data_IF_497644939499
#
_entry.id   IF_497644939499
#
_cell.length_a   1.000
_cell.length_b   1.000
_cell.length_c   1.000
_cell.angle_alpha   90.00
_cell.angle_beta   90.00
_cell.angle_gamma   90.00
#
_symmetry.space_group_name_H-M   'P 1'
#
loop_
_entity.id
_entity.type
_entity.pdbx_description
1 polymer ?
#
# COMPACT_ATOMS: atom_id res chain seq x y z
N UNK A 1 53.68 -41.03 -4.63
CA UNK A 1 53.00 -40.00 -4.42
C UNK A 1 51.74 -39.66 -4.63
N UNK A 2 50.63 -40.08 -4.29
CA UNK A 2 49.47 -40.04 -4.51
C UNK A 2 48.25 -39.03 -4.23
N UNK A 3 48.87 -38.03 -3.56
CA UNK A 3 48.21 -36.95 -3.18
C UNK A 3 47.94 -35.64 -4.67
N UNK A 4 48.45 -35.57 -5.54
CA UNK A 4 48.10 -34.15 -6.13
C UNK A 4 46.66 -34.78 -7.10
N UNK A 5 45.92 -35.56 -7.73
CA UNK A 5 44.85 -35.55 -8.07
C UNK A 5 43.79 -35.00 -7.54
N UNK A 6 43.39 -35.94 -6.31
CA UNK A 6 42.38 -35.28 -5.34
C UNK A 6 42.29 -33.83 -5.11
N UNK A 7 43.02 -32.93 -5.07
CA UNK A 7 43.07 -31.51 -5.12
C UNK A 7 42.37 -30.82 -6.50
N UNK A 8 42.13 -31.89 -7.35
CA UNK A 8 42.07 -31.03 -8.79
C UNK A 8 40.13 -31.58 -8.78
N UNK A 9 40.19 -32.25 -8.39
CA UNK A 9 38.43 -32.48 -8.17
C UNK A 9 37.43 -32.04 -7.10
N UNK A 10 38.43 -31.83 -5.92
CA UNK A 10 37.96 -31.23 -4.71
C UNK A 10 37.68 -29.86 -5.42
N UNK A 11 38.71 -29.05 -6.04
CA UNK A 11 38.09 -27.71 -6.29
C UNK A 11 37.09 -27.70 -7.32
N UNK A 12 37.27 -28.68 -8.52
CA UNK A 12 35.91 -28.79 -9.24
C UNK A 12 34.56 -29.20 -8.69
N UNK A 13 34.40 -29.89 -7.71
CA UNK A 13 33.36 -30.20 -6.48
C UNK A 13 32.58 -28.72 -5.80
N UNK A 14 33.63 -28.20 -5.14
CA UNK A 14 33.85 -26.67 -4.75
C UNK A 14 33.06 -25.49 -5.61
N UNK A 15 34.20 -25.70 -6.53
CA UNK A 15 33.23 -25.03 -7.64
C UNK A 15 31.86 -25.10 -8.12
N UNK A 16 31.77 -26.49 -8.28
CA UNK A 16 30.55 -26.57 -9.22
C UNK A 16 28.92 -26.69 -7.58
N UNK A 17 29.77 -26.55 -6.37
CA UNK A 17 28.59 -26.22 -5.77
C UNK A 17 28.77 -24.97 -5.43
N UNK A 18 29.71 -24.06 -5.54
CA UNK A 18 29.23 -22.45 -5.14
C UNK A 18 28.53 -21.99 -6.73
N UNK A 19 28.86 -22.65 -7.72
CA UNK A 19 28.11 -22.44 -8.85
C UNK A 19 26.88 -23.29 -8.72
N UNK A 20 26.36 -24.02 -8.60
CA UNK A 20 24.91 -24.50 -7.99
C UNK A 20 23.78 -23.56 -7.17
N UNK A 21 25.17 -23.34 -5.87
CA UNK A 21 24.61 -22.18 -4.74
C UNK A 21 23.94 -20.59 -5.67
N UNK A 22 25.07 -20.19 -6.70
CA UNK A 22 25.10 -19.08 -7.64
C UNK A 22 23.66 -18.98 -8.29
N UNK A 23 23.53 -20.23 -8.91
CA UNK A 23 22.59 -20.55 -9.68
C UNK A 23 20.97 -21.11 -8.82
N UNK A 24 21.71 -21.70 -7.28
CA UNK A 24 19.91 -21.46 -6.77
C UNK A 24 19.75 -19.78 -5.93
N UNK A 25 20.97 -19.30 -6.23
CA UNK A 25 20.71 -17.79 -6.01
C UNK A 25 19.92 -16.54 -7.28
N UNK A 26 20.37 -17.63 -8.50
CA UNK A 26 19.65 -16.61 -9.66
C UNK A 26 17.95 -16.85 -9.42
N UNK A 27 17.37 -15.34 -9.37
CA UNK A 27 16.01 -14.43 -9.00
C UNK A 27 14.90 -15.98 -9.32
N UNK A 28 14.31 -16.26 -7.99
CA UNK A 28 13.29 -16.78 -7.61
C UNK A 28 12.17 -16.12 -8.46
N UNK A 29 11.92 -16.29 -9.12
CA UNK A 29 10.33 -16.09 -10.61
C UNK A 29 9.15 -16.26 -10.07
N UNK A 30 9.07 -14.62 -9.59
CA UNK A 30 7.87 -15.22 -8.97
C UNK A 30 6.40 -14.61 -10.32
N UNK A 31 6.22 -16.12 -10.45
CA UNK A 31 5.04 -15.78 -11.63
C UNK A 31 3.77 -16.09 -10.68
N UNK A 32 2.87 -14.99 -11.63
CA UNK A 32 1.44 -15.03 -11.03
C UNK A 32 0.03 -15.20 -11.88
N UNK A 33 -0.31 -16.35 -11.94
CA UNK A 33 -1.59 -16.72 -12.91
C UNK A 33 -2.84 -15.77 -13.04
N UNK A 34 -2.91 -15.30 -14.34
CA UNK A 34 -3.90 -14.38 -14.41
C UNK A 34 -5.26 -14.30 -15.43
N UNK A 35 -6.14 -14.00 -15.16
CA UNK A 35 -7.56 -14.32 -16.61
C UNK A 35 -7.47 -12.18 -16.86
N UNK A 36 -7.98 -12.95 -18.15
CA UNK A 36 -8.60 -11.41 -19.10
C UNK A 36 -10.24 -11.48 -18.07
N UNK A 37 -10.66 -10.20 -17.96
CA UNK A 37 -11.59 -10.19 -17.13
C UNK A 37 -12.84 -8.71 -18.24
N UNK A 38 -14.08 -9.45 -19.02
CA UNK A 38 -14.61 -8.89 -19.22
C UNK A 38 -15.84 -7.93 -18.24
N UNK A 39 -15.95 -9.15 -17.02
CA UNK A 39 -16.97 -8.15 -16.24
C UNK A 39 -16.09 -6.85 -15.24
N UNK A 40 -17.58 -5.58 -15.68
CA UNK A 40 -17.19 -4.36 -15.09
C UNK A 40 -18.04 -3.55 -14.06
N UNK A 41 -17.78 -2.61 -13.96
CA UNK A 41 -18.84 -1.98 -12.68
C UNK A 41 -19.72 -2.58 -11.70
N UNK A 42 -20.44 -2.35 -11.16
CA UNK A 42 -20.93 -2.62 -9.93
C UNK A 42 -20.66 -4.58 -9.82
N UNK A 43 -20.95 -4.80 -10.79
CA UNK A 43 -21.21 -6.78 -10.84
C UNK A 43 -19.91 -7.32 -10.34
N UNK A 44 -18.75 -6.29 -10.02
CA UNK A 44 -17.24 -6.68 -9.83
C UNK A 44 -17.63 -7.17 -8.25
N UNK A 45 -18.67 -6.94 -7.59
CA UNK A 45 -18.90 -7.21 -6.40
C UNK A 45 -19.18 -8.88 -5.76
N UNK A 46 -19.59 -9.22 -7.16
CA UNK A 46 -19.83 -11.15 -7.23
C UNK A 46 -18.38 -11.53 -7.21
N UNK A 47 -17.48 -10.91 -7.95
CA UNK A 47 -16.09 -12.12 -8.59
C UNK A 47 -15.24 -11.81 -6.56
N UNK A 48 -15.44 -10.72 -6.05
CA UNK A 48 -14.86 -10.96 -4.40
C UNK A 48 -15.44 -11.88 -3.72
N UNK A 49 -16.66 -12.24 -3.82
CA UNK A 49 -17.55 -13.26 -3.19
C UNK A 49 -17.04 -14.67 -3.77
N UNK A 50 -16.16 -14.34 -5.16
CA UNK A 50 -16.11 -15.96 -5.44
C UNK A 50 -14.63 -15.85 -5.31
N UNK A 51 -13.80 -15.31 -4.37
CA UNK A 51 -12.51 -15.11 -3.88
C UNK A 51 -11.60 -14.72 -5.75
N UNK A 52 -12.10 -14.24 -6.42
CA UNK A 52 -11.43 -13.13 -7.22
C UNK A 52 -11.10 -11.88 -7.15
N UNK A 53 -9.70 -11.42 -7.04
CA UNK A 53 -9.37 -10.39 -7.12
C UNK A 53 -9.86 -9.76 -8.19
N UNK A 54 -10.54 -8.26 -8.80
CA UNK A 54 -10.00 -7.75 -10.45
C UNK A 54 -8.65 -6.81 -9.98
N UNK A 55 -7.95 -7.10 -11.14
CA UNK A 55 -7.08 -5.82 -11.12
C UNK A 55 -7.02 -5.01 -12.74
N UNK A 56 -6.02 -4.56 -12.44
CA UNK A 56 -5.68 -3.81 -14.47
C UNK A 56 -4.39 -4.16 -14.13
N UNK A 57 -3.62 -4.30 -16.13
CA UNK A 57 -2.66 -3.97 -16.46
C UNK A 57 -2.39 -3.10 -16.77
N UNK A 58 -1.61 -2.34 -16.84
CA UNK A 58 -0.97 -0.98 -17.44
C UNK A 58 0.16 -0.81 -17.48
N UNK A 59 1.05 0.00 -18.50
CA UNK A 59 2.26 0.02 -18.82
C UNK A 59 2.69 0.92 -20.00
N UNK A 60 4.04 0.85 -20.56
CA UNK A 60 4.66 1.73 -21.79
C UNK A 60 3.47 1.42 -23.16
N UNK A 61 3.03 2.03 -23.24
CA UNK A 61 2.43 1.83 -24.98
C UNK A 61 1.79 0.45 -25.03
N UNK A 62 1.27 0.26 -24.10
CA UNK A 62 0.15 -0.75 -24.50
C UNK A 62 -0.79 -0.65 -23.52
N UNK A 63 -2.61 -1.09 -24.33
CA UNK A 63 -3.78 -0.95 -24.27
C UNK A 63 -3.67 -1.43 -22.54
N UNK A 64 -5.01 -0.60 -21.76
CA UNK A 64 -5.01 -1.50 -20.30
C UNK A 64 -6.06 -2.23 -20.20
N UNK A 65 -4.77 -3.32 -19.84
CA UNK A 65 -5.69 -4.86 -19.62
C UNK A 65 -6.69 -5.13 -18.59
N UNK A 66 -7.87 -5.42 -18.86
CA UNK A 66 -8.73 -5.48 -17.11
C UNK A 66 -8.70 -7.44 -16.79
N UNK A 67 -8.34 -7.84 -15.52
CA UNK A 67 -7.63 -8.73 -15.50
C UNK A 67 -8.62 -9.24 -14.47
N UNK A 68 -8.79 -10.62 -13.93
CA UNK A 68 -8.97 -11.23 -12.54
C UNK A 68 -7.99 -12.23 -12.36
N UNK A 69 -7.74 -11.88 -10.76
CA UNK A 69 -7.14 -13.08 -9.98
C UNK A 69 -7.32 -13.70 -9.37
N UNK A 70 -6.32 -15.48 -9.02
CA UNK A 70 -7.25 -16.00 -7.10
C UNK A 70 -6.65 -14.65 -6.24
N UNK A 71 -7.41 -14.72 -5.18
CA UNK A 71 -7.05 -14.16 -4.12
C UNK A 71 -5.84 -15.08 -3.57
N UNK A 72 -5.84 -16.36 -3.21
CA UNK A 72 -5.40 -16.76 -2.69
C UNK A 72 -3.69 -16.36 -2.90
N UNK A 73 -3.64 -17.00 -4.41
CA UNK A 73 -2.49 -16.82 -5.05
C UNK A 73 -1.54 -15.43 -5.40
N UNK A 74 -2.59 -14.61 -5.58
CA UNK A 74 -1.92 -13.09 -4.79
C UNK A 74 -1.63 -13.25 -3.79
N UNK A 75 -2.05 -13.36 -2.53
CA UNK A 75 -1.75 -12.88 -1.21
C UNK A 75 -0.75 -13.56 -0.77
N UNK A 76 -0.38 -15.06 -1.31
CA UNK A 76 1.47 -15.13 -1.86
C UNK A 76 1.87 -14.41 -2.24
N UNK A 77 1.65 -14.68 -3.25
CA UNK A 77 3.03 -13.43 -4.18
C UNK A 77 3.11 -11.71 -3.56
N UNK A 78 2.30 -11.42 -3.00
CA UNK A 78 2.28 -10.22 -2.53
C UNK A 78 3.01 -10.57 -1.04
N UNK A 79 2.76 -11.26 -0.68
CA UNK A 79 3.73 -11.83 0.53
C UNK A 79 5.52 -11.85 0.45
N UNK A 80 5.23 -12.70 -0.75
CA UNK A 80 6.93 -13.21 -1.71
C UNK A 80 7.61 -11.70 -2.16
N UNK A 81 6.97 -10.98 -2.67
CA UNK A 81 7.36 -9.66 -3.88
C UNK A 81 7.31 -8.65 -2.83
N UNK A 82 6.55 -8.16 -2.10
CA UNK A 82 5.92 -6.87 -1.84
C UNK A 82 4.96 -5.84 -3.49
N UNK A 83 5.37 -4.36 -2.99
CA UNK A 83 4.93 -3.79 -3.76
C UNK A 83 6.65 -3.77 -4.58
N UNK A 84 7.37 -3.28 -4.22
CA UNK A 84 8.90 -3.35 -4.87
C UNK A 84 9.83 -4.48 -5.61
N UNK A 85 9.04 -5.75 -5.29
CA UNK A 85 9.75 -6.53 -6.46
C UNK A 85 9.12 -6.92 -7.70
N UNK A 86 10.01 -7.05 -8.83
CA UNK A 86 9.47 -7.74 -10.17
C UNK A 86 8.59 -9.22 -10.12
N UNK A 87 7.54 -8.90 -10.79
CA UNK A 87 6.37 -10.26 -11.17
C UNK A 87 6.53 -10.66 -12.18
N UNK A 88 5.97 -11.99 -12.55
CA UNK A 88 5.66 -12.53 -13.75
C UNK A 88 4.28 -12.51 -14.41
N UNK A 89 3.53 -11.20 -15.01
CA UNK A 89 2.26 -12.15 -15.17
C UNK A 89 1.63 -12.68 -16.47
N UNK A 90 1.12 -14.27 -16.17
CA UNK A 90 1.09 -14.91 -17.09
C UNK A 90 -0.48 -14.95 -17.47
N UNK A 91 -0.84 -14.22 -18.74
CA UNK A 91 -1.84 -14.09 -19.11
C UNK A 91 -2.49 -14.35 -20.82
N UNK A 92 -3.12 -15.74 -20.69
CA UNK A 92 -3.24 -16.39 -21.49
C UNK A 92 -2.36 -17.36 -22.09
N UNK A 93 -1.47 -17.29 -21.61
CA UNK A 93 -0.10 -18.39 -22.19
C UNK A 93 0.99 -17.36 -22.27
N UNK A 94 1.37 -15.93 -22.37
CA UNK A 94 2.19 -15.21 -22.68
C UNK A 94 2.47 -14.24 -20.85
N UNK A 95 3.85 -14.15 -20.97
CA UNK A 95 4.56 -13.40 -20.26
C UNK A 95 4.88 -12.31 -20.02
N UNK A 96 4.19 -11.59 -18.95
CA UNK A 96 4.45 -9.75 -19.04
C UNK A 96 5.01 -9.19 -17.51
N UNK A 97 6.60 -8.62 -17.41
CA UNK A 97 6.94 -8.31 -16.75
C UNK A 97 6.42 -7.52 -15.81
N UNK A 98 6.09 -7.29 -14.95
CA UNK A 98 4.84 -6.32 -14.25
C UNK A 98 5.56 -6.17 -12.81
N UNK A 99 5.21 -4.82 -12.35
CA UNK A 99 5.44 -4.45 -10.96
C UNK A 99 4.31 -4.22 -10.25
N UNK A 100 3.79 -4.26 -8.74
CA UNK A 100 2.63 -3.78 -8.28
C UNK A 100 2.56 -2.36 -7.45
N UNK A 101 1.96 -1.45 -8.20
CA UNK A 101 2.11 -0.37 -8.34
C UNK A 101 1.43 0.30 -7.69
N UNK A 102 -0.04 -0.68 -6.96
CA UNK A 102 -0.54 0.35 -5.85
C UNK A 102 -1.87 -1.02 -5.45
N UNK A 103 -2.66 -1.00 -3.92
CA UNK A 103 -2.90 -2.28 -3.63
C UNK A 103 -4.26 -1.69 -2.82
N UNK A 104 -5.13 -1.42 -3.32
CA UNK A 104 -6.09 -0.88 -2.42
C UNK A 104 -6.68 -1.97 -1.55
N UNK A 105 -6.58 -1.67 0.16
CA UNK A 105 -7.39 -3.18 0.70
C UNK A 105 -8.62 -2.55 1.62
N UNK A 106 -8.91 -3.35 2.22
CA UNK A 106 -10.63 -3.65 2.91
C UNK A 106 -10.42 -2.65 4.38
N UNK A 107 -10.71 -1.36 4.38
CA UNK A 107 -10.13 -1.45 5.98
C UNK A 107 -11.19 -2.31 7.45
N UNK A 108 -12.12 -2.77 6.83
CA UNK A 108 -12.75 -3.42 7.94
C UNK A 108 -12.18 -5.06 7.81
N UNK A 109 -11.74 -5.51 6.79
CA UNK A 109 -11.81 -6.84 6.60
C UNK A 109 -9.84 -7.30 6.71
N UNK A 110 -9.24 -5.93 6.38
CA UNK A 110 -8.15 -6.03 5.24
C UNK A 110 -7.74 -7.28 4.46
N UNK A 111 -8.89 -7.62 3.52
CA UNK A 111 -8.80 -8.52 2.36
C UNK A 111 -8.58 -7.06 1.03
N UNK A 112 -7.87 -7.77 0.41
CA UNK A 112 -7.75 -7.12 -1.31
C UNK A 112 -9.23 -6.43 -1.81
N UNK A 113 -9.06 -5.70 -2.28
CA UNK A 113 -9.86 -5.07 -2.89
C UNK A 113 -9.96 -5.17 -4.61
N UNK A 114 -8.94 -4.42 -5.13
CA UNK A 114 -8.27 -4.00 -6.40
C UNK A 114 -6.68 -3.79 -5.99
N UNK A 115 -6.37 -4.41 -7.51
CA UNK A 115 -4.90 -4.26 -7.61
C UNK A 115 -4.21 -3.80 -9.25
N UNK A 116 -3.58 -3.26 -8.86
CA UNK A 116 -2.67 -2.22 -10.33
C UNK A 116 -1.54 -2.76 -10.39
N UNK A 117 -1.52 -3.26 -11.57
CA UNK A 117 0.08 -3.97 -12.38
C UNK A 117 0.69 -3.33 -13.35
N UNK A 118 1.66 -2.25 -12.86
CA UNK A 118 3.09 -1.38 -14.32
C UNK A 118 3.20 -2.49 -14.66
N UNK A 119 3.12 -2.88 -16.14
CA UNK A 119 4.03 -3.10 -17.22
C UNK A 119 5.36 -2.75 -17.75
N UNK A 120 6.32 -3.04 -16.79
CA UNK A 120 7.84 -2.48 -17.17
C UNK A 120 8.57 -2.94 -18.04
N UNK A 121 9.83 -2.35 -18.16
CA UNK A 121 11.21 -2.52 -19.60
C UNK A 121 11.83 -3.03 -18.21
N UNK A 122 12.70 -3.89 -18.77
CA UNK A 122 14.28 -4.11 -18.43
C UNK A 122 15.15 -3.16 -18.85
N UNK A 123 14.96 -2.17 -19.56
CA UNK A 123 16.09 -1.47 -19.80
C UNK A 123 16.04 0.07 -19.48
N UNK A 124 15.24 0.24 -18.90
CA UNK A 124 14.61 1.56 -17.93
C UNK A 124 14.39 1.48 -16.63
N UNK A 125 14.84 2.56 -15.94
CA UNK A 125 14.63 2.90 -14.61
C UNK A 125 13.48 3.27 -14.49
N UNK A 126 13.19 3.37 -13.21
CA UNK A 126 11.49 2.93 -12.70
C UNK A 126 11.78 4.00 -11.16
N UNK A 127 10.47 4.36 -11.01
CA UNK A 127 10.45 5.17 -9.42
C UNK A 127 9.64 3.83 -8.96
N UNK A 128 10.16 3.45 -7.80
CA UNK A 128 9.25 2.72 -7.29
C UNK A 128 9.42 3.37 -5.52
N UNK A 129 8.30 2.72 -4.78
CA UNK A 129 8.40 2.91 -3.12
C UNK A 129 8.89 1.32 -2.79
N UNK A 130 10.07 1.44 -2.09
CA UNK A 130 10.79 0.79 -0.89
C UNK A 130 10.15 0.96 0.55
N UNK A 131 9.50 -0.30 1.38
CA UNK A 131 9.22 -0.12 3.04
C UNK A 131 10.73 -0.33 3.34
N UNK A 132 10.73 0.48 4.62
CA UNK A 132 11.72 0.26 5.43
C UNK A 132 11.47 -0.56 6.62
N UNK A 133 12.11 -1.70 6.64
CA UNK A 133 12.35 -2.66 7.63
C UNK A 133 13.50 -2.58 8.71
N UNK A 134 12.63 -1.84 9.81
CA UNK A 134 13.66 -1.80 11.37
C UNK A 134 13.93 -2.94 11.90
N UNK A 135 15.48 -3.31 12.28
CA UNK A 135 16.00 -3.97 12.67
C UNK A 135 16.80 -3.84 14.47
N UNK A 136 16.63 -4.51 15.13
CA UNK A 136 17.08 -3.85 16.21
C UNK A 136 16.12 -3.33 17.32
N UNK A 137 16.23 -3.24 18.63
CA UNK A 137 15.56 -2.75 19.61
C UNK A 137 16.11 -1.58 20.07
N UNK A 138 15.92 -0.45 20.40
CA UNK A 138 17.06 0.73 20.48
C UNK A 138 17.19 0.75 22.32
N UNK A 139 18.20 1.02 22.79
CA UNK A 139 18.84 0.91 24.27
C UNK A 139 17.71 1.98 24.58
N UNK A 140 17.39 3.48 24.37
CA UNK A 140 16.51 4.33 24.75
C UNK A 140 15.03 4.28 24.86
N UNK A 141 14.41 3.19 24.14
CA UNK A 141 13.02 2.39 24.29
C UNK A 141 13.39 1.27 25.55
N UNK A 142 14.41 0.31 25.90
CA UNK A 142 14.34 -0.12 26.56
C UNK A 142 14.13 0.15 28.03
N UNK A 143 15.39 1.21 28.35
CA UNK A 143 16.03 1.25 28.95
C UNK A 143 15.41 2.69 30.12
N UNK A 144 15.01 3.57 29.11
CA UNK A 144 14.62 5.26 29.20
C UNK A 144 13.08 5.05 28.95
N UNK A 145 12.30 4.24 28.37
CA UNK A 145 11.37 4.05 28.38
C UNK A 145 10.39 5.36 27.40
N UNK A 146 11.62 5.98 26.28
CA UNK A 146 11.06 6.15 24.33
C UNK A 146 10.30 6.08 23.93
N UNK A 147 9.61 6.74 23.63
CA UNK A 147 8.46 6.44 21.99
C UNK A 147 9.28 6.71 21.08
N UNK A 148 9.34 5.64 19.83
CA UNK A 148 9.97 5.70 18.48
C UNK A 148 9.10 5.97 17.70
N UNK A 149 9.07 6.89 17.13
CA UNK A 149 8.31 7.51 15.89
C UNK A 149 9.03 7.20 15.13
N UNK A 150 8.18 6.57 13.92
CA UNK A 150 8.82 5.93 12.62
C UNK A 150 7.80 7.49 11.66
N UNK A 151 9.21 8.38 10.82
CA UNK A 151 8.31 9.82 10.30
C UNK A 151 7.86 8.79 9.14
N UNK A 152 9.14 8.46 8.50
CA UNK A 152 9.20 7.60 7.08
C UNK A 152 9.13 6.37 6.88
N UNK A 153 8.20 5.05 6.27
CA UNK A 153 7.66 3.70 5.89
C UNK A 153 8.36 3.38 5.18
N UNK A 154 8.48 4.16 4.05
CA UNK A 154 8.60 3.57 2.63
C UNK A 154 9.40 5.16 1.94
N UNK A 155 10.65 4.97 1.21
CA UNK A 155 10.78 5.70 0.53
C UNK A 155 11.03 5.46 -1.51
N UNK A 156 10.98 6.75 -2.19
CA UNK A 156 10.65 6.57 -3.73
C UNK A 156 12.80 6.31 -4.25
N UNK A 157 12.46 5.60 -4.21
CA UNK A 157 13.75 4.90 -4.90
C UNK A 157 13.64 4.77 -6.90
N UNK A 158 14.91 5.11 -7.43
CA UNK A 158 14.82 5.17 -8.94
C UNK A 158 15.83 4.18 -9.56
N UNK A 159 15.85 2.68 -9.91
CA UNK A 159 16.53 2.21 -10.50
C UNK A 159 16.00 1.09 -11.44
N UNK A 160 17.02 0.61 -11.80
CA UNK A 160 16.53 -0.77 -12.77
C UNK A 160 15.62 -2.13 -11.86
N UNK A 161 14.36 -1.92 -12.82
CA UNK A 161 13.65 -3.26 -11.92
C UNK A 161 13.84 -4.77 -11.40
N UNK A 162 15.16 -4.89 -11.89
CA UNK A 162 15.88 -6.09 -11.18
C UNK A 162 16.84 -5.92 -10.29
N UNK A 163 17.19 -4.85 -10.01
CA UNK A 163 17.85 -4.06 -8.98
C UNK A 163 17.53 -3.64 -7.62
N UNK A 164 16.10 -3.14 -7.60
CA UNK A 164 15.10 -2.32 -6.82
C UNK A 164 14.86 -3.64 -5.66
N UNK A 165 15.45 -3.31 -3.89
CA UNK A 165 15.21 -4.55 -3.34
C UNK A 165 14.28 -4.21 -2.46
N UNK A 166 13.34 -5.59 -1.95
CA UNK A 166 12.09 -5.91 -2.06
C UNK A 166 11.83 -4.88 -0.51
N UNK A 167 12.48 -4.71 0.60
CA UNK A 167 12.81 -3.68 1.85
C UNK A 167 14.17 -3.64 1.95
N UNK A 168 14.39 -2.40 2.41
CA UNK A 168 15.97 -1.80 2.97
C UNK A 168 15.81 -1.92 4.92
N UNK A 169 16.75 -2.79 5.06
CA UNK A 169 17.03 -3.02 6.63
C UNK A 169 17.55 -1.58 7.46
N UNK A 170 17.19 -1.22 8.00
CA UNK A 170 17.38 0.09 8.99
C UNK A 170 17.71 -0.77 10.50
N UNK A 171 18.87 -0.52 10.93
CA UNK A 171 19.72 -0.90 12.22
C UNK A 171 19.38 0.19 13.34
N UNK A 172 18.61 0.05 14.07
CA UNK A 172 17.93 0.82 15.43
C UNK A 172 18.68 0.52 16.35
N UNK A 173 19.09 0.15 16.40
CA UNK A 173 20.14 -0.51 18.23
C UNK A 173 21.35 0.42 18.53
N UNK A 174 21.44 1.14 17.61
CA UNK A 174 22.99 2.01 18.10
C UNK A 174 21.88 3.49 18.47
N UNK A 175 20.77 3.55 18.64
CA UNK A 175 19.62 4.63 19.35
C UNK A 175 19.35 4.40 20.35
N UNK A 176 20.85 5.48 21.18
CA UNK A 176 21.27 5.54 23.06
C UNK A 176 19.85 6.73 23.77
N UNK A 177 19.86 7.52 23.27
CA UNK A 177 19.40 8.93 24.07
C UNK A 177 18.23 9.28 23.50
N UNK A 178 17.18 10.17 23.98
CA UNK A 178 16.23 10.92 23.27
C UNK A 178 17.16 12.34 22.20
N UNK A 179 15.94 11.90 21.75
CA UNK A 179 16.65 13.20 20.24
C UNK A 179 17.66 12.48 19.74
N UNK A 180 17.83 11.16 19.82
CA UNK A 180 18.28 10.39 18.54
C UNK A 180 17.59 10.28 17.50
N UNK A 181 18.02 10.72 16.05
CA UNK A 181 17.32 10.20 14.95
C UNK A 181 18.16 9.40 13.93
N UNK A 182 17.76 9.00 13.10
CA UNK A 182 18.24 8.89 11.52
C UNK A 182 17.99 9.09 10.68
N UNK A 183 18.93 9.98 9.78
CA UNK A 183 18.67 10.66 8.73
C UNK A 183 18.76 9.62 7.41
N UNK A 184 17.87 10.06 6.34
CA UNK A 184 18.12 9.05 5.07
C UNK A 184 19.14 9.04 4.84
N UNK A 185 20.23 9.91 4.28
CA UNK A 185 21.57 9.41 3.90
C UNK A 185 22.66 8.40 4.78
N UNK A 186 22.22 7.88 6.20
CA UNK A 186 22.49 7.36 6.97
C UNK A 186 22.31 6.00 6.72
N UNK A 187 21.27 5.17 5.73
CA UNK A 187 20.57 4.04 5.61
C UNK A 187 21.48 3.74 4.95
N UNK A 188 21.55 2.08 4.48
CA UNK A 188 22.38 1.37 3.76
C UNK A 188 21.43 0.93 2.66
N UNK A 189 22.03 1.40 1.42
CA UNK A 189 21.67 0.86 -0.15
C UNK A 189 22.20 0.34 -0.86
N UNK A 190 22.45 0.13 -1.97
CA UNK A 190 22.88 -0.57 -2.78
C UNK A 190 23.72 -0.21 -3.87
N UNK A 191 24.56 0.65 -4.21
CA UNK A 191 25.07 1.56 -5.51
C UNK A 191 24.27 1.72 -6.44
N UNK A 192 23.47 0.49 -6.77
CA UNK A 192 22.85 0.84 -8.19
C UNK A 192 21.52 1.60 -8.21
N UNK A 193 20.94 1.74 -6.90
CA UNK A 193 19.72 2.63 -6.50
C UNK A 193 20.02 3.79 -5.88
N UNK A 194 19.52 5.05 -6.87
CA UNK A 194 18.88 6.49 -6.45
C UNK A 194 17.80 6.59 -5.85
N UNK A 195 18.61 7.31 -4.47
CA UNK A 195 17.20 7.58 -3.33
C UNK A 195 16.82 8.97 -4.33
N UNK A 196 15.49 9.00 -4.31
CA UNK A 196 14.16 10.72 -4.80
C UNK A 196 13.84 11.23 -4.04
N UNK A 197 13.67 10.91 -2.47
CA UNK A 197 13.41 11.77 -1.57
C UNK A 197 14.95 12.51 -1.12
N UNK A 198 14.43 12.92 0.12
CA UNK A 198 15.42 14.03 0.45
C UNK A 198 16.67 13.71 1.36
N UNK A 199 17.53 13.65 1.08
CA UNK A 199 18.64 12.63 1.84
C UNK A 199 19.13 13.18 3.96
N UNK A 200 18.33 14.81 3.74
CA UNK A 200 18.11 15.27 5.52
C UNK A 200 16.97 14.76 5.70
N UNK A 201 16.27 14.49 5.35
CA UNK A 201 15.25 14.27 6.06
C UNK A 201 15.04 12.86 6.99
N UNK A 202 14.53 12.99 7.84
CA UNK A 202 14.49 12.30 9.54
C UNK A 202 13.84 10.87 9.47
N UNK A 203 13.86 9.19 9.39
CA UNK A 203 13.56 8.43 9.24
C UNK A 203 12.69 7.95 10.28
N UNK A 204 13.63 8.18 11.44
CA UNK A 204 13.30 7.73 13.18
C UNK A 204 13.44 8.41 13.82
N UNK A 205 12.78 9.16 15.15
CA UNK A 205 13.24 9.78 15.98
C UNK A 205 12.37 8.77 17.10
N UNK A 206 13.86 9.43 18.33
CA UNK A 206 13.22 8.92 19.66
C UNK A 206 12.43 10.15 20.39
N UNK A 207 11.32 10.10 20.78
CA UNK A 207 11.22 11.10 21.49
C UNK A 207 10.55 10.78 23.36
N UNK A 208 10.77 11.91 24.19
CA UNK A 208 10.84 11.63 25.33
C UNK A 208 9.47 11.35 25.44
N UNK A 209 9.02 10.36 26.91
CA UNK A 209 7.43 9.90 26.84
C UNK A 209 6.85 10.83 27.36
N UNK A 210 5.75 11.62 27.03
CA UNK A 210 4.85 12.65 27.69
C UNK A 210 4.03 11.81 28.95
N UNK A 211 4.47 12.47 30.67
CA UNK A 211 3.73 11.88 31.27
C UNK A 211 2.41 11.85 31.38
N UNK A 212 1.64 11.25 32.03
CA UNK A 212 0.13 11.51 32.15
C UNK A 212 0.09 12.33 32.80
N UNK A 213 0.75 12.87 33.90
CA UNK A 213 0.85 14.56 34.54
C UNK A 213 1.29 15.84 33.48
N UNK A 214 1.96 15.58 32.86
CA UNK A 214 1.56 16.40 31.97
C UNK A 214 0.43 16.57 30.18
N UNK A 215 -0.15 15.21 30.37
CA UNK A 215 -0.96 15.36 29.37
C UNK A 215 -2.30 15.30 29.49
N UNK A 216 -2.72 15.52 30.67
CA UNK A 216 -3.71 16.04 31.53
C UNK A 216 -3.59 17.50 31.70
N UNK A 217 -2.25 18.36 31.71
CA UNK A 217 -2.10 19.69 31.54
C UNK A 217 -2.46 20.10 30.41
N UNK A 218 -2.39 19.78 29.46
CA UNK A 218 -2.29 20.17 28.27
C UNK A 218 -3.59 20.06 27.59
N UNK A 219 -4.38 18.91 27.70
CA UNK A 219 -5.74 18.68 27.72
C UNK A 219 -6.46 19.78 28.56
N UNK A 220 -5.90 20.15 29.43
CA UNK A 220 -7.08 21.11 30.63
C UNK A 220 -6.88 22.77 30.04
N UNK A 221 -5.44 22.73 29.90
CA UNK A 221 -5.19 23.92 28.66
C UNK A 221 -6.13 24.42 27.23
N UNK A 222 -6.08 23.47 26.38
CA UNK A 222 -6.85 23.37 25.51
C UNK A 222 -8.82 23.15 25.97
N UNK A 223 -9.25 22.76 26.76
CA UNK A 223 -10.74 23.42 26.68
C UNK A 223 -11.11 24.42 27.34
N UNK A 224 -9.96 25.31 28.00
CA UNK A 224 -10.07 26.74 28.83
C UNK A 224 -10.09 27.73 27.76
N UNK A 225 -10.13 27.76 26.69
CA UNK A 225 -10.09 28.13 25.13
C UNK A 225 -11.37 27.96 23.99
N UNK A 226 -12.54 27.75 24.46
CA UNK A 226 -13.59 28.56 23.61
C UNK A 226 -15.06 29.16 24.46
N UNK A 227 -14.77 29.99 24.93
CA UNK A 227 -15.36 31.48 26.05
C UNK A 227 -15.35 32.30 25.34
N UNK A 228 -15.47 32.64 24.27
CA UNK A 228 -16.53 34.02 23.39
C UNK A 228 -17.06 34.12 22.22
N UNK A 229 -18.01 33.43 21.95
CA UNK A 229 -19.09 33.62 20.85
C UNK A 229 -20.37 33.63 21.77
N UNK A 230 -20.45 35.61 22.05
CA UNK A 230 -21.35 35.57 22.67
C UNK A 230 -23.02 35.29 21.24
N UNK A 231 -24.32 34.43 22.21
CA UNK A 231 -25.14 34.15 21.48
C UNK A 231 -26.33 35.30 21.68
N UNK A 232 -25.80 35.96 20.52
CA UNK A 232 -26.94 37.32 20.56
C UNK A 232 -28.93 36.52 20.40
N UNK A 233 -28.85 36.58 21.86
CA UNK A 233 -30.61 36.22 21.93
C UNK A 233 -31.79 37.54 21.43
N UNK A 234 -32.61 36.71 20.18
CA UNK A 234 -34.04 37.42 20.08
C UNK A 234 -34.59 37.20 18.43
N UNK A 235 -35.17 36.02 17.98
CA UNK A 235 -36.49 35.83 18.36
C UNK A 235 -37.34 34.84 18.72
N UNK A 236 -38.55 34.64 19.50
CA UNK A 236 -38.96 33.41 19.38
C UNK A 236 -38.91 32.16 19.75
N UNK A 237 -39.40 31.51 21.20
CA UNK A 237 -40.43 30.61 21.20
C UNK A 237 -41.69 30.66 20.99
N UNK A 238 -42.76 29.80 21.18
CA UNK A 238 -43.39 29.69 20.99
C UNK A 238 -44.50 28.88 19.47
N UNK A 239 -44.99 27.42 19.45
CA UNK A 239 -44.91 26.99 20.82
C UNK A 239 -45.35 25.19 20.17
N UNK A 240 -45.03 24.10 21.22
CA UNK A 240 -46.27 22.92 21.00
C UNK A 240 -47.77 23.77 21.35
N UNK A 241 -49.03 22.77 21.02
CA UNK A 241 -49.07 21.15 20.69
C UNK A 241 -49.73 21.21 19.48
N UNK A 242 -50.65 19.95 19.05
CA UNK A 242 -50.69 18.54 19.51
C UNK A 242 -51.88 18.02 18.97
N UNK A 243 -51.77 16.54 19.31
CA UNK A 243 -53.25 16.02 18.55
C UNK A 243 -52.98 15.14 17.36
N UNK A 244 -52.85 13.83 17.09
CA UNK A 244 -53.34 13.07 16.84
C UNK A 244 -54.82 12.49 16.12
N UNK A 245 -55.03 11.40 15.15
CA UNK A 245 -54.23 10.97 15.09
C UNK A 245 -55.50 9.46 13.78
N UNK A 246 -54.75 8.79 13.51
CA UNK A 246 -54.94 7.08 12.36
C UNK A 246 -55.55 7.18 10.96
N UNK A 247 -55.29 6.17 10.48
CA UNK A 247 -56.21 5.15 9.71
C UNK A 247 -56.55 5.54 8.13
N UNK A 248 -55.56 4.34 7.10
CA UNK A 248 -55.78 3.69 6.13
C UNK A 248 -56.45 4.05 4.86
N UNK A 249 -56.10 3.07 3.85
CA UNK A 249 -57.11 2.71 2.79
C UNK A 249 -57.17 3.93 1.48
N UNK A 250 -56.26 2.88 0.50
CA UNK A 250 -56.72 3.24 -1.12
C UNK A 250 -57.69 2.50 -1.25
N UNK A 251 -58.91 3.29 -1.94
CA UNK A 251 -58.28 3.15 -3.94
C UNK A 251 -58.85 4.46 -5.15
N UNK A 252 -58.55 3.99 -6.56
CA UNK A 252 -59.12 4.65 -7.40
C UNK A 252 -59.52 6.15 -7.59
N UNK A 253 -60.33 6.48 -8.78
CA UNK A 253 -59.60 6.20 -9.92
C UNK A 253 -59.94 8.15 -11.04
N UNK A 254 -59.73 7.40 -11.92
CA UNK A 254 -60.38 8.53 -13.10
C UNK A 254 -60.22 9.87 -13.64
N UNK A 255 -60.10 10.25 -14.90
CA UNK A 255 -60.23 11.88 -15.52
C UNK A 255 -59.90 12.90 -14.97
N UNK A 256 -59.54 13.82 -15.88
CA UNK A 256 -59.38 14.24 -16.95
C UNK A 256 -58.76 15.28 -17.67
N UNK A 257 -58.88 15.23 -19.12
CA UNK A 257 -57.84 16.53 -19.95
C UNK A 257 -57.88 17.78 -19.60
N UNK A 258 -57.30 18.80 -20.29
CA UNK A 258 -56.48 18.93 -21.33
C UNK A 258 -54.96 19.94 -21.86
N UNK A 259 -54.41 19.79 -22.57
CA UNK A 259 -53.72 20.56 -23.56
C UNK A 259 -53.15 22.43 -23.44
N UNK A 260 -52.12 22.50 -23.28
CA UNK A 260 -51.14 23.21 -24.41
C UNK A 260 -49.73 22.78 -24.27
N UNK A 261 -49.07 22.25 -25.70
CA UNK A 261 -48.89 22.76 -26.84
C UNK A 261 -47.54 24.36 -26.38
N UNK A 262 -46.11 23.85 -26.65
CA UNK A 262 -45.29 23.54 -28.14
C UNK A 262 -44.75 23.16 -27.40
N UNK A 263 -43.59 22.52 -28.39
CA UNK A 263 -42.94 22.92 -29.52
C UNK A 263 -41.81 21.37 -29.70
N UNK A 264 -42.08 21.04 -31.23
CA UNK A 264 -41.17 19.77 -32.09
C UNK A 264 -40.95 20.79 -33.71
N UNK A 265 -39.82 21.31 -33.56
CA UNK A 265 -39.12 21.44 -34.86
C UNK A 265 -38.33 19.93 -35.47
N UNK A 266 -38.67 19.98 -36.30
CA UNK A 266 -37.40 18.76 -37.39
C UNK A 266 -38.16 18.66 -38.49
N UNK A 267 -37.77 19.31 -39.80
CA UNK A 267 -37.38 18.63 -41.10
C UNK A 267 -37.12 17.69 -41.57
#
# INVERSE_FOLDING_TARGET
>A
MPGFLNYIECISYLCYSVFILILGYIMQKLELQVQPRTVTGRKVKTLRKEHLLPGVIYGLNSEPKNIQIQMKDFKKIYGEAGESTMIYVLLDGEEYPAMIQDVTRNAVSDDFIHVDLYKVRLDKEITAKVPLNFVGQPAAVKDLGGILVKNINEIEVQGFPQDIPRSIEVDISGLNAFGSHILLKDVKISDKVKIKDNPDEIVVLIQEPISEEALKKELETTTAAPEEVEVIKKVKEEGEEGAEAEADAKPQEDKKEAKKETKKEAK
#
